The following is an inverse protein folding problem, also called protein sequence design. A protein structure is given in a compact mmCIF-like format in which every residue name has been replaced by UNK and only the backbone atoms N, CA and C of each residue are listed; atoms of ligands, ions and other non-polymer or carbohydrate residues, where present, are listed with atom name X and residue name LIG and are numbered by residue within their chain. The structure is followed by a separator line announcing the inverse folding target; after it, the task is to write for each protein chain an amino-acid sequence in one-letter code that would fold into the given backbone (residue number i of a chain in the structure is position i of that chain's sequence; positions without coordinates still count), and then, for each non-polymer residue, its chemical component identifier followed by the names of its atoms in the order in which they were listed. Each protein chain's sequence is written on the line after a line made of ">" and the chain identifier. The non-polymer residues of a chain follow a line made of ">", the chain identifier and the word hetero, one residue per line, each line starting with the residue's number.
data_IF_068763679126
#
_entry.id   IF_068763679126
#
_cell.length_a   1.000
_cell.length_b   1.000
_cell.length_c   1.000
_cell.angle_alpha   90.00
_cell.angle_beta   90.00
_cell.angle_gamma   90.00
#
_symmetry.space_group_name_H-M   'P 1'
#
loop_
_entity.id
_entity.type
_entity.pdbx_description
1 polymer ?
#
# COMPACT_ATOMS: atom_id res chain seq x y z
N UNK A 1 16.56 3.77 15.86
CA UNK A 1 14.93 3.81 16.20
C UNK A 1 14.35 4.83 15.91
N UNK A 2 13.48 5.47 14.77
CA UNK A 2 13.63 6.76 14.23
C UNK A 2 12.25 6.94 15.38
N UNK A 3 12.86 7.85 16.04
CA UNK A 3 11.68 8.80 17.16
C UNK A 3 10.64 9.51 16.40
N UNK A 4 9.36 9.19 15.51
CA UNK A 4 8.29 10.17 14.61
C UNK A 4 7.89 10.76 16.23
N UNK A 5 8.25 12.34 16.53
CA UNK A 5 7.49 13.21 17.78
C UNK A 5 6.81 13.82 16.87
N UNK A 6 5.39 13.59 17.20
CA UNK A 6 4.07 14.34 16.96
C UNK A 6 3.67 15.57 17.91
N UNK A 7 4.13 16.72 17.77
CA UNK A 7 4.17 17.65 18.62
C UNK A 7 2.63 17.96 18.78
N UNK A 8 1.81 17.71 20.16
CA UNK A 8 0.39 17.66 20.31
C UNK A 8 -0.25 18.72 20.30
N UNK A 9 0.82 20.23 20.16
CA UNK A 9 0.19 21.22 20.11
C UNK A 9 -0.04 21.69 18.22
N UNK A 10 0.60 20.52 17.25
CA UNK A 10 0.46 20.53 16.02
C UNK A 10 -1.49 20.12 16.08
N UNK A 11 -1.90 20.36 15.14
CA UNK A 11 -3.17 19.60 14.69
C UNK A 11 -2.86 18.71 13.98
N UNK A 12 -3.60 17.24 13.69
CA UNK A 12 -3.06 16.05 13.46
C UNK A 12 -3.41 16.04 11.80
N UNK A 13 -2.32 15.77 11.30
CA UNK A 13 -2.09 16.31 9.73
C UNK A 13 -2.42 15.19 8.92
N UNK A 14 -3.43 15.54 7.69
CA UNK A 14 -4.57 14.58 7.03
C UNK A 14 -3.75 14.43 5.91
N UNK A 15 -3.68 13.38 5.49
CA UNK A 15 -2.49 13.32 4.64
C UNK A 15 -3.92 11.84 3.31
N UNK A 16 -3.25 12.03 1.93
CA UNK A 16 -3.41 11.28 1.09
C UNK A 16 -2.57 10.36 0.56
N UNK A 17 -2.49 9.48 0.35
CA UNK A 17 -1.44 8.81 -0.20
C UNK A 17 -2.03 7.72 -1.67
N UNK A 18 -1.49 8.09 -2.73
CA UNK A 18 -2.32 7.82 -4.14
C UNK A 18 -1.55 6.38 -4.46
N UNK A 19 -2.23 5.72 -5.08
CA UNK A 19 -1.31 4.21 -5.10
C UNK A 19 -1.04 3.52 -3.70
N UNK A 20 -2.03 2.36 -4.18
CA UNK A 20 -1.60 1.38 -2.97
C UNK A 20 -0.79 0.00 -3.37
N UNK A 21 0.20 0.73 -4.22
CA UNK A 21 1.59 -0.36 -4.41
C UNK A 21 2.57 -0.09 -3.15
N UNK A 22 3.68 -1.20 -3.32
CA UNK A 22 4.36 -1.03 -2.33
C UNK A 22 4.99 0.03 -1.48
N UNK A 23 5.23 0.67 -2.87
CA UNK A 23 5.95 2.49 -1.52
C UNK A 23 4.58 3.41 -0.90
N UNK A 24 3.18 3.11 -1.88
CA UNK A 24 2.19 3.44 -0.70
C UNK A 24 1.81 2.80 0.63
N UNK A 25 1.80 1.47 0.44
CA UNK A 25 1.99 0.95 1.46
C UNK A 25 2.88 0.67 2.82
N UNK A 26 4.16 0.93 2.17
CA UNK A 26 5.39 1.46 2.63
C UNK A 26 5.23 2.62 4.00
N UNK A 27 4.87 3.86 3.06
CA UNK A 27 4.59 4.83 3.65
C UNK A 27 3.22 5.48 4.60
N UNK A 28 2.14 4.35 4.56
CA UNK A 28 1.17 4.46 5.38
C UNK A 28 1.56 3.33 6.61
N UNK A 29 2.55 2.28 6.76
CA UNK A 29 2.87 1.67 7.61
C UNK A 29 3.95 3.25 8.33
N UNK A 30 4.68 3.53 7.90
CA UNK A 30 5.73 4.39 8.44
C UNK A 30 4.58 5.64 9.08
N UNK A 31 3.78 6.30 8.51
CA UNK A 31 3.13 7.13 9.46
C UNK A 31 2.44 6.47 9.95
N UNK A 32 1.64 4.92 10.62
CA UNK A 32 1.03 4.74 11.73
C UNK A 32 2.21 4.01 12.58
N UNK A 33 3.52 3.86 12.14
CA UNK A 33 4.31 3.78 13.37
C UNK A 33 5.17 5.01 13.95
N UNK A 34 4.35 6.34 12.96
CA UNK A 34 4.79 7.62 13.71
C UNK A 34 3.29 8.13 14.65
N UNK A 35 2.71 7.07 14.77
CA UNK A 35 1.13 7.90 15.25
C UNK A 35 0.42 8.64 14.49
N UNK A 36 0.73 9.35 13.27
CA UNK A 36 0.17 9.55 12.47
C UNK A 36 -1.32 8.48 11.68
N UNK A 37 -2.45 9.01 12.12
CA UNK A 37 -3.30 7.78 11.78
C UNK A 37 -4.31 8.36 10.53
N UNK A 38 -4.73 9.63 10.71
CA UNK A 38 -5.60 10.38 9.87
C UNK A 38 -4.90 10.39 8.50
N UNK A 39 -5.37 9.47 7.54
CA UNK A 39 -4.80 9.07 6.13
C UNK A 39 -5.89 8.38 5.53
N UNK A 40 -5.86 8.30 4.30
CA UNK A 40 -6.29 7.39 2.99
C UNK A 40 -5.41 7.18 2.30
N UNK A 41 -5.73 6.03 1.56
CA UNK A 41 -4.74 5.46 0.39
C UNK A 41 -6.05 5.33 -0.99
N UNK A 42 -5.59 5.86 -1.83
CA UNK A 42 -6.37 5.57 -2.74
C UNK A 42 -5.48 4.71 -4.11
N UNK A 43 -6.02 3.92 -4.83
CA UNK A 43 -5.53 2.75 -5.59
C UNK A 43 -6.96 3.15 -6.59
N UNK A 44 -6.29 3.18 -8.03
CA UNK A 44 -6.84 3.62 -9.13
C UNK A 44 -7.61 1.90 -9.74
N UNK A 45 -6.92 0.66 -9.51
CA UNK A 45 -7.09 -0.75 -9.44
C UNK A 45 -8.30 -1.03 -8.36
N UNK A 46 -8.98 -1.86 -8.30
CA UNK A 46 -9.94 -2.67 -7.12
C UNK A 46 -9.08 -3.36 -6.31
N UNK A 47 -7.70 -3.46 -6.64
CA UNK A 47 -6.44 -4.52 -5.43
C UNK A 47 -5.54 -3.51 -5.59
N UNK A 48 -5.14 -3.84 -3.89
CA UNK A 48 -3.59 -3.24 -3.79
C UNK A 48 -2.87 -3.94 -4.57
N UNK A 49 -1.25 -3.62 -4.18
CA UNK A 49 0.02 -4.55 -4.52
C UNK A 49 0.34 -3.74 -5.74
N UNK A 50 0.27 -3.03 -6.51
CA UNK A 50 0.81 -1.96 -7.71
C UNK A 50 1.45 -2.94 -8.86
N UNK A 51 2.59 -3.12 -9.08
CA UNK A 51 3.24 -4.03 -9.79
C UNK A 51 3.47 -5.43 -9.71
N UNK A 52 3.27 -5.56 -8.05
CA UNK A 52 3.15 -6.86 -7.84
C UNK A 52 1.92 -7.25 -7.56
N UNK A 53 1.83 -8.28 -7.97
CA UNK A 53 0.48 -9.23 -8.60
C UNK A 53 0.67 -10.72 -8.76
N UNK A 54 -0.09 -11.61 -7.10
CA UNK A 54 0.15 -12.86 -7.45
C UNK A 54 -1.11 -13.19 -7.73
N UNK A 55 -0.98 -13.96 -9.22
CA UNK A 55 -2.72 -14.86 -9.45
C UNK A 55 -1.90 -16.26 -9.29
N UNK A 56 -2.87 -17.13 -8.65
CA UNK A 56 -2.86 -18.49 -8.56
C UNK A 56 -3.17 -19.50 -9.77
N UNK A 57 -2.05 -20.29 -9.84
CA UNK A 57 -1.89 -21.00 -11.09
C UNK A 57 -1.47 -22.63 -10.83
N UNK A 58 -2.81 -23.47 -10.25
CA UNK A 58 -2.81 -24.01 -9.86
C UNK A 58 -2.77 -24.48 -8.58
N UNK A 59 -1.90 -26.08 -7.92
CA UNK A 59 -1.33 -25.57 -6.91
C UNK A 59 -0.51 -25.48 -7.06
N UNK A 60 0.60 -24.49 -7.51
CA UNK A 60 1.55 -24.36 -7.63
C UNK A 60 1.77 -22.42 -7.88
N UNK A 61 2.31 -21.98 -6.74
CA UNK A 61 2.18 -20.37 -6.43
C UNK A 61 3.23 -19.85 -7.32
N UNK A 62 3.14 -20.04 -8.47
CA UNK A 62 4.16 -18.93 -9.04
C UNK A 62 4.49 -17.43 -9.11
N UNK A 63 5.29 -17.28 -8.21
CA UNK A 63 5.98 -15.79 -8.01
C UNK A 63 6.69 -15.66 -9.59
N UNK A 64 5.88 -14.36 -9.88
CA UNK A 64 6.50 -13.23 -11.03
C UNK A 64 6.61 -14.11 -12.54
N UNK A 65 5.15 -13.83 -12.78
CA UNK A 65 5.07 -13.92 -14.02
C UNK A 65 4.01 -12.75 -14.43
N UNK A 66 4.03 -11.37 -15.17
CA UNK A 66 3.26 -11.16 -16.12
C UNK A 66 2.57 -11.89 -17.14
N UNK A 67 1.18 -11.95 -17.38
CA UNK A 67 0.43 -12.07 -18.56
C UNK A 67 -0.69 -10.97 -18.40
N UNK A 68 -0.10 -10.18 -18.93
CA UNK A 68 -1.30 -8.83 -19.02
C UNK A 68 -3.06 -9.74 -19.95
N UNK A 69 -2.70 -11.09 -19.77
CA UNK A 69 -4.30 -11.22 -20.75
C UNK A 69 -4.92 -12.59 -19.70
N UNK A 70 -4.34 -13.06 -18.85
CA UNK A 70 -4.99 -14.44 -18.08
C UNK A 70 -5.68 -14.23 -16.61
N UNK A 71 -6.81 -13.27 -16.90
CA UNK A 71 -7.97 -13.87 -15.89
C UNK A 71 -9.20 -12.89 -16.50
N UNK A 72 -9.73 -13.44 -17.54
CA UNK A 72 -10.88 -12.85 -17.69
C UNK A 72 -11.44 -13.69 -18.04
N UNK A 73 -13.04 -14.38 -16.92
CA UNK A 73 -13.53 -15.53 -16.96
C UNK A 73 -13.11 -16.76 -16.04
#
# INVERSE_FOLDING_TARGET
>A
MDSCSINPNCREPRVIIVGAGMAGLSAAHRLSQCGINNFLILEAKERPGGRIHSCWLGDAKIKDMMPQELCLD
#
